data_IF_795758351562
#
_entry.id   IF_795758351562
#
_cell.length_a   1.000
_cell.length_b   1.000
_cell.length_c   1.000
_cell.angle_alpha   90.00
_cell.angle_beta   90.00
_cell.angle_gamma   90.00
#
_symmetry.space_group_name_H-M   'P 1'
#
loop_
_entity.id
_entity.type
_entity.pdbx_description
1 polymer ?
#
# COMPACT_ATOMS: atom_id res chain seq x y z
N UNK A 1 -44.39 92.22 -17.56
CA UNK A 1 -42.99 91.88 -17.03
C UNK A 1 -43.24 90.94 -16.06
N UNK A 2 -42.54 89.50 -16.49
CA UNK A 2 -43.17 88.50 -15.88
C UNK A 2 -41.75 87.63 -16.04
N UNK A 3 -41.00 87.10 -14.12
CA UNK A 3 -39.68 86.80 -14.40
C UNK A 3 -40.11 85.24 -14.13
N UNK A 4 -39.24 84.70 -15.53
CA UNK A 4 -39.06 83.07 -15.09
C UNK A 4 -37.98 82.64 -14.84
N UNK A 5 -38.23 81.70 -13.53
CA UNK A 5 -37.30 81.32 -12.44
C UNK A 5 -36.69 79.62 -13.40
N UNK A 6 -35.61 79.65 -13.57
CA UNK A 6 -34.88 78.18 -14.15
C UNK A 6 -34.77 77.38 -13.16
N UNK A 7 -35.13 76.03 -12.56
CA UNK A 7 -34.85 75.16 -11.95
C UNK A 7 -33.46 74.19 -12.65
N UNK A 8 -32.92 74.28 -12.20
CA UNK A 8 -31.71 73.25 -12.56
C UNK A 8 -31.80 71.81 -11.64
N UNK A 9 -32.28 71.03 -12.40
CA UNK A 9 -32.01 69.68 -11.99
C UNK A 9 -30.65 69.20 -11.87
N UNK A 10 -30.27 68.93 -11.28
CA UNK A 10 -28.89 67.82 -10.44
C UNK A 10 -29.11 66.57 -10.89
N UNK A 11 -28.39 65.76 -11.73
CA UNK A 11 -28.34 64.56 -11.80
C UNK A 11 -27.14 63.78 -11.18
N UNK A 12 -27.49 63.25 -9.91
CA UNK A 12 -26.66 62.63 -9.02
C UNK A 12 -26.73 61.06 -9.71
N UNK A 13 -25.50 60.49 -10.14
CA UNK A 13 -24.70 59.44 -10.86
C UNK A 13 -24.39 58.29 -9.55
N UNK A 14 -24.99 57.61 -9.21
CA UNK A 14 -24.84 56.26 -8.31
C UNK A 14 -23.98 55.71 -9.13
N UNK A 15 -22.70 55.31 -8.41
CA UNK A 15 -21.67 54.60 -8.67
C UNK A 15 -21.42 53.52 -7.89
N UNK A 16 -22.84 52.38 -8.53
CA UNK A 16 -22.18 51.53 -8.04
C UNK A 16 -20.97 50.04 -8.11
N UNK A 17 -20.12 50.53 -6.86
CA UNK A 17 -18.58 49.46 -6.91
C UNK A 17 -18.81 47.87 -6.57
N UNK A 18 -19.26 47.12 -7.97
CA UNK A 18 -19.47 45.77 -7.59
C UNK A 18 -18.24 44.94 -7.17
N UNK A 19 -17.92 45.26 -5.99
CA UNK A 19 -17.14 44.59 -5.12
C UNK A 19 -17.31 43.00 -5.32
N UNK A 20 -16.15 42.44 -6.43
CA UNK A 20 -15.88 41.56 -6.29
C UNK A 20 -14.89 40.06 -5.90
N UNK A 21 -15.57 39.53 -5.27
CA UNK A 21 -14.96 38.48 -4.48
C UNK A 21 -13.93 37.77 -4.65
N UNK A 22 -13.00 37.54 -4.72
CA UNK A 22 -12.14 36.77 -5.53
C UNK A 22 -12.97 35.09 -4.64
N UNK A 23 -12.47 34.16 -5.69
CA UNK A 23 -12.76 32.96 -5.00
C UNK A 23 -11.73 32.73 -3.99
N UNK A 24 -11.84 32.57 -2.40
CA UNK A 24 -11.03 32.29 -1.89
C UNK A 24 -10.32 30.67 -2.08
N UNK A 25 -8.99 30.67 -2.53
CA UNK A 25 -8.18 29.30 -3.17
C UNK A 25 -8.24 28.19 -2.08
N UNK A 26 -9.03 27.45 -2.24
CA UNK A 26 -9.10 26.13 -1.14
C UNK A 26 -7.77 25.75 -0.68
N UNK A 27 -7.18 25.98 0.42
CA UNK A 27 -6.59 25.62 1.33
C UNK A 27 -6.46 23.91 1.00
N UNK A 28 -5.57 23.78 0.76
CA UNK A 28 -5.07 22.54 0.78
C UNK A 28 -5.09 21.70 1.88
N UNK A 29 -6.12 20.71 2.07
CA UNK A 29 -6.04 19.89 3.93
C UNK A 29 -4.84 19.28 4.70
N UNK A 30 -4.31 19.44 5.43
CA UNK A 30 -3.54 18.78 6.00
C UNK A 30 -3.82 17.21 5.93
N UNK A 31 -2.56 16.49 5.71
CA UNK A 31 -2.64 14.81 5.59
C UNK A 31 -3.28 13.98 6.42
N UNK A 32 -3.92 13.32 6.30
CA UNK A 32 -4.76 12.69 7.18
C UNK A 32 -4.24 11.22 7.07
N UNK A 33 -3.70 10.19 8.29
CA UNK A 33 -3.28 9.21 8.31
C UNK A 33 -4.31 8.06 8.15
N UNK A 34 -4.10 7.18 7.26
CA UNK A 34 -4.66 6.11 6.86
C UNK A 34 -4.38 4.86 7.78
N UNK A 35 -3.03 5.02 8.06
CA UNK A 35 -2.70 3.50 8.18
C UNK A 35 -1.57 4.03 9.24
N UNK A 36 -1.33 3.27 10.48
CA UNK A 36 0.35 3.43 11.29
C UNK A 36 1.08 2.09 11.07
N UNK A 37 0.05 0.82 10.45
CA UNK A 37 1.36 0.00 9.92
C UNK A 37 1.70 -1.31 11.29
N UNK A 38 1.39 -0.51 12.61
CA UNK A 38 1.58 -1.47 13.47
C UNK A 38 0.23 -2.17 14.15
N UNK A 39 -0.80 -1.20 14.58
CA UNK A 39 -2.05 -1.66 14.75
C UNK A 39 -3.00 -1.94 13.63
N UNK A 40 -3.28 -0.93 13.22
CA UNK A 40 -4.16 -0.40 12.09
C UNK A 40 -3.76 -0.56 10.77
N UNK A 41 -4.04 -1.26 9.75
CA UNK A 41 -3.94 -0.71 8.56
C UNK A 41 -5.12 -1.04 7.57
N UNK A 42 -5.53 0.20 6.78
CA UNK A 42 -6.25 0.34 5.49
C UNK A 42 -5.66 -0.10 4.28
N UNK A 43 -6.28 -0.56 3.46
CA UNK A 43 -6.05 -1.14 2.02
C UNK A 43 -7.17 -1.37 1.33
N UNK A 44 -6.52 -1.32 -0.29
CA UNK A 44 -7.72 -1.19 -1.06
C UNK A 44 -7.40 -1.92 -2.23
N UNK A 45 -8.16 -2.54 -3.18
CA UNK A 45 -7.83 -3.26 -4.52
C UNK A 45 -8.22 -2.05 -5.38
N UNK A 46 -7.29 -2.11 -6.50
CA UNK A 46 -7.42 -1.21 -7.60
C UNK A 46 -8.54 -1.61 -8.54
N UNK A 47 -8.82 -0.46 -8.62
CA UNK A 47 -10.30 -0.45 -9.63
C UNK A 47 -10.48 -0.46 -11.00
N UNK A 48 -8.66 0.31 -11.23
CA UNK A 48 -8.83 0.95 -12.67
C UNK A 48 -7.12 1.07 -12.49
N UNK A 49 -6.53 0.73 -13.52
CA UNK A 49 -4.78 0.85 -14.11
C UNK A 49 -4.70 2.63 -13.53
N UNK A 50 -3.52 2.88 -12.84
CA UNK A 50 -3.32 4.57 -12.93
C UNK A 50 -1.95 4.41 -12.50
N UNK A 51 -1.18 5.66 -13.15
CA UNK A 51 0.05 6.01 -12.67
C UNK A 51 -0.03 6.23 -11.16
N UNK A 52 0.81 6.08 -10.18
CA UNK A 52 1.21 6.40 -9.18
C UNK A 52 2.38 7.48 -9.36
N UNK A 53 2.22 8.73 -8.46
CA UNK A 53 3.29 9.89 -8.50
C UNK A 53 3.68 10.49 -7.62
N UNK A 54 4.97 10.70 -7.37
CA UNK A 54 6.27 11.31 -6.00
C UNK A 54 5.17 12.24 -5.37
N UNK A 55 4.22 13.63 -5.63
CA UNK A 55 3.45 14.12 -5.03
C UNK A 55 2.26 14.46 -5.44
N UNK A 56 0.88 14.39 -4.46
CA UNK A 56 0.05 14.29 -5.27
C UNK A 56 -0.80 15.00 -6.05
N UNK A 57 -0.30 15.05 -7.50
CA UNK A 57 -0.17 16.13 -8.56
C UNK A 57 -0.04 15.15 -9.87
N UNK A 58 -0.73 15.36 -10.73
CA UNK A 58 -0.57 14.87 -12.33
C UNK A 58 0.43 15.27 -12.74
N UNK A 59 0.54 16.76 -12.62
CA UNK A 59 2.19 17.52 -13.21
C UNK A 59 3.45 16.74 -12.65
N UNK A 60 3.68 15.97 -11.56
CA UNK A 60 4.27 15.23 -10.46
C UNK A 60 5.19 14.16 -11.53
N UNK A 61 6.23 14.23 -10.83
CA UNK A 61 6.72 12.47 -11.99
C UNK A 61 6.37 11.35 -11.14
N UNK A 62 6.37 10.70 -12.39
CA UNK A 62 5.85 9.66 -12.14
C UNK A 62 6.61 8.36 -11.41
N UNK A 63 6.37 7.86 -10.14
CA UNK A 63 7.30 6.77 -9.77
C UNK A 63 6.45 5.25 -9.77
N UNK A 64 5.70 5.09 -10.05
CA UNK A 64 4.98 3.89 -10.83
C UNK A 64 3.66 3.72 -11.35
N UNK A 65 2.94 3.04 -10.68
CA UNK A 65 1.67 2.58 -11.33
C UNK A 65 1.10 1.54 -10.58
N UNK A 66 -0.77 1.94 -10.52
CA UNK A 66 -1.47 0.62 -10.29
C UNK A 66 -1.33 -0.33 -10.65
N UNK A 67 -1.79 -2.06 -10.59
CA UNK A 67 -2.09 -3.11 -11.45
C UNK A 67 -3.33 -3.68 -10.84
N UNK A 68 -4.33 -4.06 -11.73
CA UNK A 68 -5.18 -4.52 -11.36
C UNK A 68 -5.50 -6.46 -10.52
N UNK A 69 -4.06 -7.23 -11.21
CA UNK A 69 -3.87 -8.05 -10.70
C UNK A 69 -2.51 -8.45 -10.39
N UNK A 70 -2.20 -9.06 -9.62
CA UNK A 70 -0.81 -9.89 -8.77
C UNK A 70 -0.38 -10.65 -9.75
N UNK A 71 0.68 -11.44 -10.06
CA UNK A 71 1.84 -11.99 -10.71
C UNK A 71 1.14 -13.25 -10.99
N UNK A 72 0.08 -13.91 -9.95
CA UNK A 72 -0.46 -14.91 -10.18
C UNK A 72 -1.90 -14.85 -10.34
N UNK A 73 -2.67 -13.89 -10.76
CA UNK A 73 -3.83 -13.35 -11.44
C UNK A 73 -4.57 -12.93 -10.60
N UNK A 74 -4.43 -13.10 -9.36
CA UNK A 74 -5.35 -12.60 -7.94
C UNK A 74 -5.36 -11.17 -8.21
N UNK A 75 -6.66 -10.57 -7.68
CA UNK A 75 -6.92 -8.92 -6.97
C UNK A 75 -5.27 -8.18 -6.84
N UNK A 76 -4.98 -7.12 -6.97
CA UNK A 76 -3.86 -6.75 -6.42
C UNK A 76 -4.20 -5.84 -5.44
N UNK A 77 -3.97 -5.47 -4.33
CA UNK A 77 -3.92 -4.85 -3.04
C UNK A 77 -3.14 -4.04 -3.20
N UNK A 78 -3.44 -2.71 -2.21
CA UNK A 78 -2.39 -1.61 -1.80
C UNK A 78 -2.37 -1.30 -0.32
N UNK A 79 -1.92 -1.20 0.03
CA UNK A 79 -1.20 -0.44 1.97
C UNK A 79 -1.63 1.20 1.78
N UNK A 80 -2.87 1.65 2.19
CA UNK A 80 -2.92 2.70 2.26
C UNK A 80 -2.36 3.37 3.27
N UNK A 81 -1.41 4.97 3.21
CA UNK A 81 -0.87 5.18 3.80
C UNK A 81 -1.47 6.71 4.77
N UNK A 82 -2.22 7.31 3.78
CA UNK A 82 -2.25 8.79 3.88
C UNK A 82 -3.12 8.84 3.27
N UNK A 83 -3.99 9.89 3.04
CA UNK A 83 -4.71 10.92 2.10
C UNK A 83 -4.72 12.36 2.25
N UNK A 84 -4.97 13.11 1.07
CA UNK A 84 -4.84 14.22 0.91
C UNK A 84 -5.86 14.86 0.02
N UNK A 85 -6.49 16.14 0.03
CA UNK A 85 -7.24 17.23 -0.99
C UNK A 85 -6.18 17.95 -1.45
N UNK A 86 -5.93 18.23 -2.60
CA UNK A 86 -5.64 18.77 -4.01
C UNK A 86 -6.27 20.76 -3.16
N UNK A 87 -5.50 21.01 -4.26
CA UNK A 87 -6.84 22.79 -4.03
C UNK A 87 -7.48 22.58 -5.10
N UNK A 88 -7.69 21.92 -6.25
CA UNK A 88 -8.69 21.31 -6.78
C UNK A 88 -10.09 20.55 -6.22
N UNK A 89 -9.83 20.09 -5.09
CA UNK A 89 -10.66 19.25 -4.17
C UNK A 89 -10.83 17.99 -4.74
N UNK A 90 -9.71 17.50 -5.14
CA UNK A 90 -9.17 16.21 -5.73
C UNK A 90 -8.81 15.52 -4.29
N UNK A 91 -9.25 14.36 -4.08
CA UNK A 91 -8.92 13.46 -3.23
C UNK A 91 -7.55 12.41 -3.65
N UNK A 92 -6.12 12.49 -3.27
CA UNK A 92 -5.09 11.60 -3.26
C UNK A 92 -4.94 10.60 -2.20
N UNK A 93 -4.19 9.41 -2.96
CA UNK A 93 -3.83 8.42 -1.72
C UNK A 93 -2.90 8.60 -1.57
N UNK A 94 -1.92 8.49 -1.01
CA UNK A 94 -0.24 8.26 -0.84
C UNK A 94 -0.52 6.16 -0.46
N UNK A 95 0.09 5.77 -0.96
CA UNK A 95 0.01 4.04 -1.28
C UNK A 95 1.70 3.47 -1.03
N UNK A 96 1.71 2.54 -0.91
CA UNK A 96 2.92 1.47 -0.97
C UNK A 96 2.57 1.24 -2.37
N UNK A 97 4.06 0.61 -3.24
CA UNK A 97 3.73 -0.20 -4.34
C UNK A 97 4.37 -1.12 -4.58
N UNK A 98 3.70 -2.68 -5.33
CA UNK A 98 4.53 -3.99 -5.49
C UNK A 98 5.88 -3.82 -6.91
N UNK A 99 6.61 -3.28 -6.09
CA UNK A 99 7.44 -2.90 -7.56
C UNK A 99 8.91 -3.31 -6.87
N UNK A 100 10.19 -3.09 -8.12
CA UNK A 100 11.50 -2.40 -8.15
C UNK A 100 11.74 -1.40 -8.18
N UNK A 101 12.91 -0.45 -7.20
CA UNK A 101 12.99 -0.83 -6.20
C UNK A 101 12.08 -0.81 -4.92
N UNK A 102 12.10 -2.38 -3.84
CA UNK A 102 11.69 -2.30 -2.95
C UNK A 102 11.12 -1.17 -1.92
N UNK A 103 10.23 -1.23 -1.23
CA UNK A 103 9.62 -0.11 -0.78
C UNK A 103 9.17 1.56 -1.20
N UNK A 104 8.88 1.90 -2.49
CA UNK A 104 8.82 2.85 -3.54
C UNK A 104 7.32 2.96 -2.59
N UNK A 105 6.94 4.25 -2.56
CA UNK A 105 5.11 4.94 -2.23
C UNK A 105 4.95 5.92 -3.20
N UNK A 106 3.74 5.81 -3.80
CA UNK A 106 3.40 6.71 -4.57
C UNK A 106 2.09 7.41 -4.14
N UNK A 107 1.43 8.46 -4.28
CA UNK A 107 -0.14 9.11 -5.13
C UNK A 107 -0.60 8.76 -6.09
N UNK A 108 -2.21 8.24 -5.87
CA UNK A 108 -2.93 7.96 -7.12
C UNK A 108 -4.11 9.14 -6.75
N UNK A 109 -4.62 8.91 -7.34
CA UNK A 109 -6.24 9.65 -7.08
C UNK A 109 -7.06 8.44 -6.23
N UNK A 110 -7.91 8.93 -5.43
CA UNK A 110 -8.86 8.22 -4.78
C UNK A 110 -9.99 7.32 -5.72
N UNK A 111 -10.29 7.67 -6.74
CA UNK A 111 -11.36 6.77 -7.76
C UNK A 111 -10.46 5.87 -7.86
N UNK A 112 -9.40 5.82 -8.23
CA UNK A 112 -8.68 4.34 -8.38
C UNK A 112 -8.25 2.90 -8.14
N UNK A 113 -8.89 3.28 -6.68
CA UNK A 113 -9.01 2.70 -5.73
C UNK A 113 -10.66 1.97 -4.92
N UNK A 114 -11.00 1.28 -4.60
CA UNK A 114 -12.41 0.47 -4.12
C UNK A 114 -12.45 1.03 -3.26
N UNK A 115 -13.27 0.72 -2.28
CA UNK A 115 -13.78 0.45 -1.26
C UNK A 115 -12.14 0.03 0.12
N UNK A 116 -12.32 1.23 1.14
CA UNK A 116 -10.94 1.29 2.05
C UNK A 116 -11.79 -0.28 3.19
N UNK A 117 -10.59 -1.44 3.40
CA UNK A 117 -10.57 -2.15 4.18
C UNK A 117 -9.52 -1.82 5.40
N UNK A 118 -9.76 -2.44 6.27
CA UNK A 118 -8.93 -2.46 7.64
C UNK A 118 -8.71 -3.30 8.52
N UNK A 119 -7.74 -3.60 8.77
CA UNK A 119 -6.91 -5.01 9.70
C UNK A 119 -6.43 -4.47 10.68
N UNK A 120 -5.80 -5.17 11.71
CA UNK A 120 -5.54 -5.09 13.04
C UNK A 120 -4.34 -5.65 13.11
N UNK A 121 -3.69 -6.88 12.24
CA UNK A 121 -2.98 -7.47 12.32
C UNK A 121 -1.28 -6.98 11.59
N UNK A 122 -0.07 -7.37 11.90
CA UNK A 122 1.19 -7.06 11.77
C UNK A 122 2.04 -8.28 11.79
N UNK A 123 2.49 -8.50 10.60
CA UNK A 123 3.73 -9.48 10.50
C UNK A 123 4.76 -8.77 10.54
N UNK A 124 5.35 -9.59 11.37
CA UNK A 124 7.42 -9.51 11.48
C UNK A 124 8.04 -10.51 10.96
N UNK A 125 9.34 -9.97 10.54
CA UNK A 125 9.63 -11.57 10.04
C UNK A 125 11.14 -11.21 10.55
N UNK A 126 11.73 -11.41 11.41
CA UNK A 126 13.71 -11.48 12.05
C UNK A 126 14.37 -12.18 11.10
N UNK A 127 15.54 -11.67 10.24
CA UNK A 127 16.84 -12.78 9.82
C UNK A 127 17.53 -12.66 10.38
N UNK A 128 17.42 -12.04 11.83
CA UNK A 128 18.78 -12.30 12.64
C UNK A 128 18.22 -13.46 13.55
N UNK A 129 17.17 -13.55 13.55
CA UNK A 129 16.58 -14.76 15.30
C UNK A 129 15.87 -15.56 14.38
N UNK A 130 15.49 -15.48 12.49
CA UNK A 130 15.28 -16.98 11.62
C UNK A 130 13.34 -17.44 12.54
N UNK A 131 12.86 -15.75 12.23
CA UNK A 131 11.46 -16.05 13.05
C UNK A 131 10.52 -15.28 12.89
N UNK A 132 9.09 -15.93 12.39
CA UNK A 132 8.33 -15.01 11.66
C UNK A 132 7.30 -15.18 13.25
N UNK A 133 6.87 -13.66 13.45
CA UNK A 133 5.69 -13.21 14.41
C UNK A 133 4.41 -12.46 13.80
N UNK A 134 3.29 -12.61 14.16
CA UNK A 134 1.93 -12.08 14.01
C UNK A 134 1.56 -11.24 15.04
N UNK A 135 1.09 -10.34 15.00
CA UNK A 135 0.23 -9.29 16.08
C UNK A 135 -1.11 -9.20 15.78
N UNK A 136 -1.71 -8.91 16.47
CA UNK A 136 -2.75 -8.93 16.17
C UNK A 136 -3.20 -7.42 17.71
N UNK A 137 -3.60 -6.31 17.51
CA UNK A 137 -3.88 -5.04 17.60
C UNK A 137 -2.49 -5.00 18.99
N UNK A 138 -1.29 -5.52 18.39
CA UNK A 138 -0.42 -5.11 19.50
C UNK A 138 0.20 -6.06 20.41
N UNK A 139 -0.75 -7.45 20.41
CA UNK A 139 -0.59 -8.58 21.12
C UNK A 139 -0.19 -9.89 20.27
N UNK A 140 0.98 -10.27 20.27
CA UNK A 140 1.23 -11.74 20.00
C UNK A 140 0.58 -12.79 19.64
N UNK A 141 -0.22 -13.17 18.28
CA UNK A 141 -1.09 -13.78 17.97
C UNK A 141 -0.31 -15.66 17.66
N UNK A 142 0.57 -15.38 16.71
CA UNK A 142 1.51 -16.39 16.72
C UNK A 142 3.23 -16.15 16.27
N UNK A 143 4.11 -16.96 16.86
CA UNK A 143 5.19 -16.97 16.63
C UNK A 143 5.91 -18.71 16.14
N UNK A 144 6.96 -18.68 15.32
CA UNK A 144 7.57 -19.93 14.75
C UNK A 144 8.70 -19.49 13.72
N UNK A 145 9.57 -20.61 13.94
CA UNK A 145 10.88 -20.39 13.52
C UNK A 145 10.67 -20.67 11.63
N UNK A 146 11.22 -20.12 10.64
CA UNK A 146 11.36 -19.82 9.75
C UNK A 146 13.03 -20.49 8.71
N UNK A 147 12.80 -20.94 7.26
CA UNK A 147 13.95 -20.85 6.86
C UNK A 147 13.74 -19.35 5.80
N UNK A 148 15.15 -19.26 5.56
CA UNK A 148 14.63 -17.75 4.85
C UNK A 148 16.48 -17.98 3.39
N UNK A 149 16.15 -17.03 2.57
CA UNK A 149 16.99 -16.73 1.63
C UNK A 149 18.04 -16.73 2.02
N UNK A 150 19.60 -17.86 1.48
CA UNK A 150 20.88 -18.30 1.19
C UNK A 150 21.52 -16.56 1.01
N UNK A 151 22.70 -16.74 1.62
CA UNK A 151 23.20 -15.22 1.62
C UNK A 151 23.70 -14.91 -0.19
N UNK A 152 23.91 -15.61 -0.58
CA UNK A 152 23.87 -15.61 -2.26
C UNK A 152 22.34 -14.47 -2.89
N UNK A 153 21.29 -15.39 -2.15
CA UNK A 153 19.80 -14.75 -2.39
C UNK A 153 18.82 -14.56 -1.40
N UNK A 154 19.55 -13.22 -0.33
CA UNK A 154 18.64 -13.15 0.59
C UNK A 154 17.36 -12.40 0.28
N UNK A 155 17.09 -12.83 1.78
CA UNK A 155 15.67 -12.14 1.91
C UNK A 155 15.33 -10.87 1.88
N UNK A 156 14.58 -10.02 1.52
CA UNK A 156 15.11 -8.56 1.56
C UNK A 156 14.42 -7.90 2.81
N UNK A 157 14.91 -7.32 2.86
CA UNK A 157 14.02 -6.40 4.40
C UNK A 157 13.52 -5.53 3.69
N UNK A 158 12.81 -4.57 4.48
CA UNK A 158 11.58 -4.22 4.24
C UNK A 158 10.24 -3.78 4.83
N UNK A 159 9.66 -2.63 4.18
CA UNK A 159 7.87 -2.96 4.51
C UNK A 159 7.19 -2.79 3.55
N UNK A 160 6.53 -4.10 3.55
CA UNK A 160 6.17 -4.78 2.48
C UNK A 160 4.47 -5.12 2.94
N UNK A 161 3.69 -6.17 2.64
CA UNK A 161 2.39 -6.65 2.96
C UNK A 161 1.85 -7.49 2.15
N UNK A 162 0.89 -8.56 2.33
CA UNK A 162 0.45 -9.62 1.84
C UNK A 162 -0.82 -9.14 1.11
N UNK A 163 -0.27 -9.94 -0.11
CA UNK A 163 -1.21 -9.46 -1.03
C UNK A 163 -2.53 -10.55 -1.46
N UNK A 164 -1.89 -11.92 -1.50
CA UNK A 164 -2.48 -12.72 -2.02
C UNK A 164 -2.45 -14.26 -1.19
N UNK A 165 -3.26 -15.16 -1.03
CA UNK A 165 -3.31 -16.36 -0.34
C UNK A 165 -3.60 -17.49 -1.18
N UNK A 166 -3.32 -18.70 -1.37
CA UNK A 166 -3.48 -19.99 -2.10
C UNK A 166 -3.17 -21.25 -1.61
N UNK A 167 -3.86 -22.25 -1.49
CA UNK A 167 -3.68 -23.38 -1.33
C UNK A 167 -2.85 -24.47 -2.25
N UNK A 168 -1.29 -24.75 -1.82
CA UNK A 168 -0.42 -25.89 -2.45
C UNK A 168 -1.29 -27.08 -2.42
N UNK A 169 -1.23 -27.63 -4.60
CA UNK A 169 -2.08 -28.77 -4.30
C UNK A 169 -0.32 -30.02 -4.59
N UNK A 170 -0.74 -31.40 -4.39
CA UNK A 170 0.06 -32.59 -4.03
C UNK A 170 1.13 -32.25 -3.02
N UNK A 171 2.30 -33.09 -3.83
CA UNK A 171 3.58 -33.05 -2.65
C UNK A 171 4.44 -32.31 -3.66
N UNK A 172 4.81 -30.96 -2.64
CA UNK A 172 5.31 -29.53 -3.74
C UNK A 172 6.22 -29.26 -2.45
N UNK A 173 7.15 -28.86 -2.76
CA UNK A 173 8.81 -27.66 -2.62
C UNK A 173 7.95 -26.12 -1.61
N UNK A 174 6.61 -26.58 -1.80
CA UNK A 174 6.21 -25.10 -1.89
C UNK A 174 4.95 -25.65 -0.38
N UNK A 175 5.31 -26.93 -0.12
CA UNK A 175 3.91 -27.48 1.13
C UNK A 175 2.93 -27.28 0.75
N UNK A 176 1.92 -27.06 1.88
CA UNK A 176 0.46 -27.21 1.99
C UNK A 176 -0.11 -25.85 1.52
N UNK A 177 0.41 -24.57 1.73
CA UNK A 177 -0.18 -23.37 1.53
C UNK A 177 1.13 -22.31 1.74
N UNK A 178 0.51 -21.18 0.68
CA UNK A 178 1.41 -20.61 0.07
C UNK A 178 0.74 -19.01 0.74
N UNK A 179 1.40 -17.70 0.69
CA UNK A 179 0.93 -16.63 1.24
C UNK A 179 1.74 -15.35 0.30
N UNK A 180 1.51 -14.86 -0.53
CA UNK A 180 2.25 -14.20 -1.51
C UNK A 180 2.34 -12.62 -0.89
N UNK A 181 3.38 -12.13 -1.39
CA UNK A 181 3.98 -10.34 -0.41
C UNK A 181 4.27 -9.51 -1.46
N UNK A 182 4.32 -8.03 -1.52
CA UNK A 182 4.64 -7.56 -1.78
C UNK A 182 6.31 -7.09 -2.16
N UNK A 183 6.90 -7.97 -1.03
CA UNK A 183 8.55 -7.99 -1.57
C UNK A 183 8.68 -8.58 -2.50
N UNK A 184 10.12 -8.41 -3.27
CA UNK A 184 10.62 -8.49 -4.57
C UNK A 184 12.36 -9.22 -3.92
N UNK A 185 12.52 -10.24 -4.43
CA UNK A 185 13.80 -10.62 -4.90
C UNK A 185 14.86 -9.26 -5.29
N UNK A 186 15.81 -9.03 -4.70
CA UNK A 186 17.13 -8.12 -5.27
C UNK A 186 17.95 -8.79 -6.65
N UNK A 187 17.82 -9.63 -6.23
CA UNK A 187 19.37 -10.91 -7.10
C UNK A 187 18.31 -11.53 -7.68
N UNK A 188 17.40 -12.05 -7.92
CA UNK A 188 16.49 -13.16 -8.70
C UNK A 188 15.32 -12.10 -9.61
N UNK A 189 15.48 -11.61 -10.52
CA UNK A 189 14.41 -11.04 -11.24
C UNK A 189 13.96 -11.59 -12.40
N UNK A 190 14.28 -12.76 -12.90
CA UNK A 190 13.98 -13.63 -14.19
C UNK A 190 13.33 -14.86 -13.57
N UNK A 191 12.93 -15.29 -12.17
CA UNK A 191 12.39 -16.17 -11.46
C UNK A 191 11.16 -16.30 -12.11
N UNK A 192 10.51 -17.73 -12.02
CA UNK A 192 8.92 -17.12 -11.71
C UNK A 192 8.37 -16.89 -11.46
N UNK A 193 7.25 -16.07 -11.76
CA UNK A 193 6.60 -14.83 -11.05
C UNK A 193 7.17 -13.81 -10.68
N UNK A 194 8.48 -13.71 -11.18
CA UNK A 194 9.28 -12.28 -10.90
C UNK A 194 9.81 -11.82 -9.97
N UNK A 195 10.28 -13.08 -9.20
CA UNK A 195 10.87 -13.04 -7.72
C UNK A 195 9.95 -12.33 -7.01
N UNK A 196 9.09 -12.60 -7.00
CA UNK A 196 8.40 -12.55 -5.75
C UNK A 196 8.55 -13.09 -4.54
N UNK A 197 8.93 -12.53 -3.37
CA UNK A 197 9.05 -13.46 -2.15
C UNK A 197 7.64 -13.78 -1.13
N UNK A 198 7.34 -15.18 -1.52
CA UNK A 198 6.23 -15.39 -0.29
C UNK A 198 6.78 -15.96 0.91
N UNK A 199 5.69 -16.09 1.45
CA UNK A 199 5.46 -17.50 3.02
C UNK A 199 5.13 -18.59 2.89
N UNK A 200 5.76 -20.06 2.38
CA UNK A 200 5.36 -21.12 2.26
C UNK A 200 5.43 -22.12 2.82
N UNK A 201 5.01 -23.63 2.94
CA UNK A 201 5.23 -24.56 3.68
C UNK A 201 6.45 -25.34 2.78
N UNK A 202 6.74 -26.50 3.55
CA UNK A 202 8.20 -27.03 2.70
C UNK A 202 8.07 -28.30 2.73
N UNK A 203 8.59 -29.31 1.88
CA UNK A 203 9.08 -30.68 2.14
C UNK A 203 9.94 -31.13 2.71
N UNK A 204 11.20 -30.31 2.98
CA UNK A 204 12.28 -30.49 4.33
C UNK A 204 12.11 -29.36 4.98
N UNK A 205 11.10 -30.01 6.39
CA UNK A 205 11.26 -28.92 7.28
C UNK A 205 12.23 -29.07 8.37
N UNK A 206 13.09 -30.31 7.96
CA UNK A 206 14.76 -30.53 9.19
C UNK A 206 15.52 -29.34 8.58
N UNK A 207 15.36 -28.61 7.68
CA UNK A 207 15.65 -27.52 7.27
C UNK A 207 15.54 -26.00 8.09
N UNK A 208 14.01 -26.24 8.50
CA UNK A 208 14.00 -25.06 9.68
C UNK A 208 14.10 -24.71 10.87
N UNK A 209 15.37 -24.17 11.88
CA UNK A 209 15.40 -22.75 11.31
C UNK A 209 16.40 -22.73 10.40
N UNK A 210 16.99 -21.70 9.26
CA UNK A 210 18.30 -22.06 8.53
C UNK A 210 18.19 -20.81 7.39
N UNK A 211 18.83 -21.04 6.57
CA UNK A 211 19.24 -20.22 5.16
C UNK A 211 18.69 -21.19 3.75
N UNK A 212 17.82 -22.06 3.87
CA UNK A 212 17.59 -22.74 2.78
C UNK A 212 17.14 -22.34 0.97
N UNK A 213 16.27 -21.50 1.19
CA UNK A 213 15.59 -20.78 0.08
C UNK A 213 16.53 -20.00 -0.81
N UNK A 214 15.35 -19.69 -1.91
CA UNK A 214 16.30 -18.48 -2.57
C UNK A 214 15.12 -16.88 -2.44
N UNK A 215 15.07 -17.14 -1.33
CA UNK A 215 14.48 -15.75 -1.03
C UNK A 215 13.28 -15.62 -0.09
N UNK A 216 12.44 -16.76 -0.66
CA UNK A 216 11.06 -17.06 -0.12
C UNK A 216 11.32 -17.34 1.52
N UNK A 217 10.54 -17.12 2.08
CA UNK A 217 10.34 -17.26 4.06
C UNK A 217 9.66 -18.60 4.02
N UNK A 218 10.51 -20.20 4.13
CA UNK A 218 9.82 -21.28 4.42
C UNK A 218 9.58 -21.65 6.13
N UNK A 219 7.88 -22.22 5.90
CA UNK A 219 7.70 -22.52 7.77
C UNK A 219 7.41 -24.01 7.35
N UNK A 220 7.08 -24.79 8.19
CA UNK A 220 6.95 -26.18 8.51
C UNK A 220 5.41 -26.07 8.25
N UNK A 221 4.69 -26.94 7.91
CA UNK A 221 3.34 -27.03 6.84
C UNK A 221 2.53 -26.88 8.05
N UNK A 222 2.21 -27.22 9.32
CA UNK A 222 1.55 -26.82 10.39
C UNK A 222 1.91 -25.27 10.91
N UNK A 223 2.62 -24.79 10.93
CA UNK A 223 2.79 -23.61 10.81
C UNK A 223 2.46 -22.58 10.05
N UNK A 224 2.63 -23.03 8.41
CA UNK A 224 2.05 -21.92 7.66
C UNK A 224 0.46 -22.35 7.40
N UNK A 225 0.24 -23.48 7.80
CA UNK A 225 -1.51 -23.83 7.80
C UNK A 225 -1.71 -22.69 9.09
N UNK A 226 -1.52 -22.68 10.15
CA UNK A 226 -1.79 -21.95 10.88
C UNK A 226 -1.63 -20.17 10.87
N UNK A 227 -0.93 -19.95 10.09
CA UNK A 227 -0.40 -18.50 9.76
C UNK A 227 -1.22 -18.27 8.59
N UNK A 228 -1.47 -19.20 7.69
CA UNK A 228 -2.56 -18.76 6.73
C UNK A 228 -3.80 -18.34 7.32
N UNK A 229 -4.60 -19.20 8.45
CA UNK A 229 -6.13 -18.72 8.62
C UNK A 229 -6.00 -17.45 9.58
N UNK A 230 -4.37 -17.01 9.91
CA UNK A 230 -4.71 -16.16 11.37
C UNK A 230 -4.33 -14.89 10.44
N UNK A 231 -3.84 -15.01 9.34
CA UNK A 231 -3.20 -13.88 8.35
C UNK A 231 -4.11 -13.24 7.47
N UNK A 232 -4.88 -11.89 7.44
CA UNK A 232 -5.48 -11.61 6.23
C UNK A 232 -4.78 -10.89 5.04
N UNK A 233 -5.51 -10.93 4.13
CA UNK A 233 -4.88 -9.93 3.07
C UNK A 233 -4.64 -8.92 3.32
N UNK A 234 -3.99 -7.29 3.01
CA UNK A 234 -3.27 -6.52 3.54
C UNK A 234 -2.71 -6.22 5.01
N UNK A 235 -2.42 -7.52 5.50
CA UNK A 235 -2.00 -7.38 6.58
C UNK A 235 -0.33 -6.69 6.33
N UNK A 236 0.39 -5.62 6.80
CA UNK A 236 1.81 -5.20 6.82
C UNK A 236 2.31 -6.40 7.54
N UNK A 237 3.69 -6.41 6.22
CA UNK A 237 4.80 -7.37 6.79
C UNK A 237 6.24 -6.65 6.88
N UNK A 238 6.79 -6.52 8.29
CA UNK A 238 7.69 -6.01 8.60
C UNK A 238 9.49 -7.35 7.84
N UNK A 239 10.03 -7.48 7.38
CA UNK A 239 11.23 -7.71 7.24
C UNK A 239 12.39 -7.36 7.66
N UNK A 240 13.11 -7.47 9.01
CA UNK A 240 14.36 -6.78 9.51
C UNK A 240 15.30 -7.84 9.81
#
# INVERSE_FOLDING_TARGET
MSSGTRASLALAAVVSIAASASPAAARAEAPVRLSNETTFTRWADAVTGAKAYARPSSAARQVGRLRLLTEDGFPEVYVLLTSRTDAQGAAWIRLRLPQRPNNVTGWVRRRALGPFRLVHTRLVVSRLTLRVTLYKRGKRLFRAPVGMGAPSTPTPAGSFWIREKFRVRGNSIYGTRAIGTAAYSNTLTDWPGGGVIGLHGTNAPGLIPGRPSHGCIRLRNRDIQRLYKLTPIGTPLLIE
#
